data_IF_448153427437
#
_entry.id   IF_448153427437
#
_cell.length_a   1.000
_cell.length_b   1.000
_cell.length_c   1.000
_cell.angle_alpha   90.00
_cell.angle_beta   90.00
_cell.angle_gamma   90.00
#
_symmetry.space_group_name_H-M   'P 1'
#
loop_
_entity.id
_entity.type
_entity.pdbx_description
1 polymer ?
#
# COMPACT_ATOMS: atom_id res chain seq x y z
N UNK A 1 11.13 45.03 32.59
CA UNK A 1 10.05 43.92 32.81
C UNK A 1 10.05 43.60 31.52
N UNK A 2 11.04 42.95 30.61
CA UNK A 2 11.18 42.82 29.13
C UNK A 2 10.27 42.08 29.07
N UNK A 3 9.43 42.65 27.98
CA UNK A 3 8.17 41.63 27.09
C UNK A 3 8.43 42.07 25.65
N UNK A 4 9.46 41.06 25.12
CA UNK A 4 10.44 40.62 24.44
C UNK A 4 10.59 39.22 23.59
N UNK A 5 10.05 38.22 24.63
CA UNK A 5 10.03 36.98 23.87
C UNK A 5 9.17 36.65 23.21
N UNK A 6 9.53 36.60 21.85
CA UNK A 6 9.70 36.19 20.53
C UNK A 6 9.01 34.54 20.50
N UNK A 7 7.21 34.42 20.41
CA UNK A 7 6.91 32.90 20.41
C UNK A 7 7.77 31.89 19.57
N UNK A 8 8.00 30.63 20.49
CA UNK A 8 8.74 29.63 19.22
C UNK A 8 8.46 29.28 18.27
N UNK A 9 9.10 29.47 17.23
CA UNK A 9 9.02 29.05 15.78
C UNK A 9 8.08 27.81 15.98
N UNK A 10 7.49 27.30 15.34
CA UNK A 10 6.28 26.24 15.12
C UNK A 10 7.28 24.41 14.72
N UNK A 11 7.81 23.77 15.13
CA UNK A 11 8.33 22.61 14.75
C UNK A 11 8.34 22.03 13.20
N UNK A 12 9.86 22.21 12.58
CA UNK A 12 9.89 22.02 11.35
C UNK A 12 9.06 21.24 10.85
N UNK A 13 8.66 21.24 9.42
CA UNK A 13 7.36 19.65 8.98
C UNK A 13 8.34 19.03 8.31
N UNK A 14 7.73 17.34 9.07
CA UNK A 14 8.94 16.28 8.59
C UNK A 14 9.40 16.20 7.81
N UNK A 15 10.77 15.93 7.36
CA UNK A 15 11.16 15.63 5.95
C UNK A 15 10.55 14.83 5.32
N UNK A 16 10.28 15.54 4.08
CA UNK A 16 9.52 14.23 2.98
C UNK A 16 10.04 12.95 3.31
N UNK A 17 9.69 12.13 3.33
CA UNK A 17 10.07 10.72 3.17
C UNK A 17 10.97 10.33 2.21
N UNK A 18 12.45 10.72 2.90
CA UNK A 18 13.35 10.78 1.83
C UNK A 18 13.90 9.83 0.53
N UNK A 19 13.61 10.41 -0.52
CA UNK A 19 14.47 9.83 -1.53
C UNK A 19 15.56 8.67 -1.32
N UNK A 20 16.24 7.57 -1.33
CA UNK A 20 17.07 6.87 -0.81
C UNK A 20 18.16 7.93 -1.81
N UNK A 21 19.11 8.82 -1.07
CA UNK A 21 20.11 9.31 -1.45
C UNK A 21 21.05 8.20 -1.41
N UNK A 22 21.05 7.62 -2.42
CA UNK A 22 22.08 6.77 -3.14
C UNK A 22 21.80 5.27 -1.84
N UNK A 23 22.70 3.96 -2.35
CA UNK A 23 23.05 2.54 -2.21
C UNK A 23 23.13 2.42 -0.75
N UNK A 24 23.75 3.52 0.21
CA UNK A 24 23.68 3.28 1.79
C UNK A 24 22.09 3.32 2.02
N UNK A 25 21.17 4.63 1.45
CA UNK A 25 20.16 4.68 1.71
C UNK A 25 18.87 3.10 1.83
N UNK A 26 19.01 3.14 0.43
CA UNK A 26 18.40 1.41 -0.09
C UNK A 26 18.14 0.36 0.80
N UNK A 27 19.93 -0.03 0.83
CA UNK A 27 19.97 -0.92 2.31
C UNK A 27 19.49 -0.89 3.50
N UNK A 28 18.79 0.40 3.69
CA UNK A 28 18.68 0.68 5.17
C UNK A 28 17.25 0.98 5.21
N UNK A 29 16.26 0.58 3.71
CA UNK A 29 15.08 0.77 3.81
C UNK A 29 14.05 -0.29 4.49
N UNK A 30 14.11 -1.81 4.68
CA UNK A 30 14.06 -2.16 5.24
C UNK A 30 13.69 -2.87 6.59
N UNK A 31 14.58 -1.66 6.80
CA UNK A 31 15.06 -1.43 8.77
C UNK A 31 14.54 -0.17 9.29
N UNK A 32 13.57 0.68 8.46
CA UNK A 32 13.30 2.11 8.99
C UNK A 32 11.78 1.52 9.39
N UNK A 33 11.72 2.20 10.59
CA UNK A 33 10.32 2.24 10.90
C UNK A 33 9.28 2.67 10.07
N UNK A 34 9.42 3.98 9.29
CA UNK A 34 8.80 4.80 8.47
C UNK A 34 8.63 3.79 7.30
N UNK A 35 9.14 2.81 6.81
CA UNK A 35 9.30 1.90 5.56
C UNK A 35 8.18 1.12 6.22
N UNK A 36 7.88 0.61 7.12
CA UNK A 36 6.99 -0.18 8.03
C UNK A 36 5.70 0.25 8.21
N UNK A 37 5.61 1.45 8.19
CA UNK A 37 4.19 2.69 8.05
C UNK A 37 3.62 2.23 7.26
N UNK A 38 4.20 2.50 5.80
CA UNK A 38 3.96 2.13 4.38
C UNK A 38 3.61 0.83 3.99
N UNK A 39 4.68 0.01 4.63
CA UNK A 39 3.69 -0.98 4.60
C UNK A 39 2.64 -1.65 5.25
N UNK A 40 2.69 -1.30 6.53
CA UNK A 40 1.23 -1.54 7.27
C UNK A 40 -0.10 -1.21 6.44
N UNK A 41 0.26 0.02 5.98
CA UNK A 41 -0.27 0.96 5.46
C UNK A 41 -0.83 0.26 3.77
N UNK A 42 -0.36 -0.10 3.43
CA UNK A 42 -0.48 -0.97 1.96
C UNK A 42 -1.15 -2.38 2.58
N UNK A 43 -0.29 -3.07 3.34
CA UNK A 43 -1.01 -4.37 3.45
C UNK A 43 -2.44 -4.05 4.42
N UNK A 44 -2.57 -3.40 5.08
CA UNK A 44 -4.32 -3.40 5.31
C UNK A 44 -5.18 -2.74 3.95
N UNK A 45 -5.59 -4.06 3.52
CA UNK A 45 -6.64 -4.22 2.61
C UNK A 45 -7.32 -2.04 2.39
N UNK A 46 -7.30 -1.68 1.42
CA UNK A 46 -8.63 -0.79 1.15
C UNK A 46 -9.73 -1.31 1.30
N UNK A 47 -10.93 -0.50 2.03
CA UNK A 47 -11.81 -1.21 2.13
C UNK A 47 -12.83 -1.58 1.08
N UNK A 48 -12.50 -1.56 -0.12
CA UNK A 48 -13.31 -2.34 -0.92
C UNK A 48 -12.47 -3.99 -1.35
N UNK A 49 -10.90 -3.70 -1.56
CA UNK A 49 -10.79 -5.45 -1.26
C UNK A 49 -11.04 -5.67 -0.34
N UNK A 50 -10.94 -5.46 0.52
CA UNK A 50 -11.00 -6.30 2.11
C UNK A 50 -12.68 -6.59 1.71
N UNK A 51 -13.58 -6.07 1.67
CA UNK A 51 -15.04 -6.90 1.48
C UNK A 51 -15.05 -7.60 0.20
N UNK A 52 -14.36 -7.51 -0.96
CA UNK A 52 -14.58 -8.32 -1.92
C UNK A 52 -13.88 -9.77 -1.24
N UNK A 53 -12.62 -9.46 -0.70
CA UNK A 53 -11.78 -11.04 0.03
C UNK A 53 -13.11 -11.55 0.73
N UNK A 54 -13.62 -11.40 1.65
CA UNK A 54 -14.54 -11.28 2.43
C UNK A 54 -15.83 -12.14 2.28
N UNK A 55 -16.17 -11.63 0.63
CA UNK A 55 -17.84 -11.23 0.71
C UNK A 55 -17.37 -12.60 -0.48
N UNK A 56 -16.49 -13.10 -1.61
CA UNK A 56 -16.00 -13.95 -2.22
C UNK A 56 -16.92 -15.71 -2.05
N UNK A 57 -16.80 -15.69 -0.15
CA UNK A 57 -17.29 -16.89 0.02
C UNK A 57 -18.76 -17.12 -0.55
N UNK A 58 -19.54 -15.93 0.57
CA UNK A 58 -21.17 -16.41 0.31
C UNK A 58 -21.15 -15.93 -1.19
N UNK A 59 -20.68 -15.49 -2.33
CA UNK A 59 -20.57 -15.14 -3.31
C UNK A 59 -20.88 -16.71 -4.34
N UNK A 60 -19.54 -17.39 -3.83
CA UNK A 60 -19.50 -18.11 -4.25
C UNK A 60 -20.46 -19.54 -3.56
N UNK A 61 -20.73 -19.46 -2.60
CA UNK A 61 -21.72 -20.13 -1.87
C UNK A 61 -23.05 -19.94 -2.32
N UNK A 62 -23.98 -19.45 -2.92
CA UNK A 62 -24.82 -18.48 -3.88
C UNK A 62 -25.03 -19.01 -5.14
N UNK A 63 -24.18 -19.38 -5.42
CA UNK A 63 -23.59 -19.52 -6.71
C UNK A 63 -23.67 -21.39 -6.95
N UNK A 64 -23.12 -21.64 -5.94
CA UNK A 64 -23.64 -23.37 -5.92
C UNK A 64 -24.37 -23.72 -5.42
N UNK A 65 -25.55 -22.95 -5.07
CA UNK A 65 -26.98 -23.07 -4.77
C UNK A 65 -27.93 -22.57 -5.52
N UNK A 66 -27.97 -22.14 -7.00
CA UNK A 66 -28.61 -21.98 -7.44
C UNK A 66 -29.37 -20.31 -7.68
N UNK A 67 -28.46 -19.74 -6.58
CA UNK A 67 -29.02 -17.92 -6.57
C UNK A 67 -27.84 -16.81 -6.91
N UNK A 68 -27.77 -17.46 -8.20
CA UNK A 68 -26.91 -17.03 -8.83
C UNK A 68 -26.81 -14.81 -9.06
N UNK A 69 -28.08 -14.38 -8.75
CA UNK A 69 -28.45 -13.38 -8.68
C UNK A 69 -28.22 -12.57 -7.47
N UNK A 70 -28.09 -13.13 -6.49
CA UNK A 70 -27.28 -12.32 -5.14
C UNK A 70 -26.18 -12.29 -5.04
N UNK A 71 -25.58 -12.93 -5.44
CA UNK A 71 -24.06 -12.55 -5.71
C UNK A 71 -23.79 -11.17 -6.40
N UNK A 72 -24.41 -10.99 -7.36
CA UNK A 72 -24.36 -9.39 -8.07
C UNK A 72 -24.86 -8.22 -7.14
N UNK A 73 -25.98 -8.58 -6.77
CA UNK A 73 -26.65 -7.62 -5.12
C UNK A 73 -25.75 -7.93 -3.97
N UNK A 74 -24.51 -8.84 -3.53
CA UNK A 74 -24.28 -8.28 -3.10
C UNK A 74 -22.67 -7.80 -3.58
N UNK A 75 -22.06 -7.83 -4.29
CA UNK A 75 -21.29 -7.13 -5.11
C UNK A 75 -21.56 -5.67 -5.07
N UNK A 76 -22.65 -5.55 -5.85
CA UNK A 76 -23.43 -3.96 -5.64
C UNK A 76 -23.36 -3.63 -4.79
N UNK A 77 -23.91 -3.83 -3.27
CA UNK A 77 -23.73 -3.55 -2.25
C UNK A 77 -22.63 -3.08 -1.46
N UNK A 78 -21.82 -3.91 -1.69
CA UNK A 78 -20.19 -3.66 -1.60
C UNK A 78 -19.54 -2.17 -2.21
N UNK A 79 -20.02 -2.02 -3.71
CA UNK A 79 -19.43 -0.83 -4.24
C UNK A 79 -20.06 0.17 -3.70
N UNK A 80 -21.41 0.24 -3.50
CA UNK A 80 -22.15 1.49 -2.56
C UNK A 80 -21.11 1.50 -1.47
N UNK A 81 -21.28 0.82 -0.57
CA UNK A 81 -21.10 1.00 0.78
C UNK A 81 -19.18 1.59 0.47
N UNK A 82 -18.66 1.21 -0.09
CA UNK A 82 -17.04 1.65 -0.53
C UNK A 82 -17.16 3.24 -1.12
N UNK A 83 -18.17 2.88 -2.27
CA UNK A 83 -17.98 4.38 -2.45
C UNK A 83 -18.52 5.39 -1.82
N UNK A 84 -18.96 5.05 -0.52
CA UNK A 84 -20.05 6.10 0.42
C UNK A 84 -18.93 6.17 1.67
N UNK A 85 -18.52 5.06 2.00
CA UNK A 85 -17.61 4.89 3.27
C UNK A 85 -15.36 4.87 3.01
N UNK A 86 -15.37 5.14 1.50
CA UNK A 86 -14.38 5.25 1.46
C UNK A 86 -13.37 6.31 1.46
N UNK A 87 -14.07 7.35 1.31
CA UNK A 87 -12.95 8.42 1.10
C UNK A 87 -13.21 8.62 3.00
N UNK A 88 -14.29 8.25 3.76
CA UNK A 88 -14.05 8.40 5.56
C UNK A 88 -12.93 7.72 5.54
N UNK A 89 -12.89 6.44 5.55
CA UNK A 89 -11.86 5.27 5.66
C UNK A 89 -10.63 5.72 5.29
N UNK A 90 -10.47 6.29 4.05
CA UNK A 90 -8.79 6.32 3.84
C UNK A 90 -8.26 7.74 4.48
N UNK A 91 -8.81 8.75 5.00
CA UNK A 91 -8.99 9.73 5.71
C UNK A 91 -8.18 9.08 6.86
N UNK A 92 -8.96 8.43 7.98
CA UNK A 92 -8.54 7.49 9.05
C UNK A 92 -7.46 6.79 8.81
N UNK A 93 -7.17 5.84 8.27
CA UNK A 93 -6.32 5.29 7.84
C UNK A 93 -4.83 6.27 7.10
N UNK A 94 -4.96 6.36 6.68
CA UNK A 94 -3.85 7.73 6.48
C UNK A 94 -3.28 8.88 7.78
N UNK A 95 -4.12 9.27 8.46
CA UNK A 95 -3.56 9.49 9.37
C UNK A 95 -3.28 8.84 10.97
N UNK A 96 -3.78 7.39 10.44
CA UNK A 96 -3.18 6.52 11.40
C UNK A 96 -1.82 5.64 11.17
N UNK A 97 -1.55 5.54 10.25
CA UNK A 97 -0.46 4.83 9.50
C UNK A 97 0.53 6.08 9.26
N UNK A 98 0.28 7.08 8.32
CA UNK A 98 1.35 7.90 7.96
C UNK A 98 1.54 9.22 8.40
N UNK A 99 0.70 9.87 9.51
CA UNK A 99 -0.18 10.86 10.14
C UNK A 99 -0.34 11.77 9.12
N UNK A 100 -0.81 11.42 7.99
CA UNK A 100 -1.11 12.51 7.30
C UNK A 100 -2.55 12.70 7.16
N UNK A 101 -3.00 14.16 6.81
CA UNK A 101 -3.85 14.97 6.84
C UNK A 101 -4.54 14.72 5.78
N UNK A 102 -5.49 14.45 5.42
CA UNK A 102 -6.67 14.94 4.30
C UNK A 102 -7.72 15.67 4.71
N UNK A 103 -7.82 16.92 4.12
CA UNK A 103 -8.75 17.32 4.27
C UNK A 103 -9.79 16.99 3.81
N UNK A 104 -11.32 18.29 3.65
CA UNK A 104 -12.57 18.13 3.31
C UNK A 104 -12.20 18.71 1.78
N UNK A 105 -12.65 18.08 0.74
CA UNK A 105 -13.05 19.02 -0.62
C UNK A 105 -14.13 19.37 -0.89
N UNK A 106 -14.84 20.62 -1.33
CA UNK A 106 -16.18 21.09 -1.53
C UNK A 106 -16.15 21.73 -2.91
N UNK A 107 -17.38 21.74 -3.45
CA UNK A 107 -17.56 22.05 -5.05
C UNK A 107 -17.81 21.56 -6.50
N UNK A 108 -17.95 22.14 -7.40
CA UNK A 108 -19.01 21.51 -8.26
C UNK A 108 -18.76 20.23 -8.87
N UNK A 109 -17.85 19.72 -8.83
CA UNK A 109 -17.41 18.36 -9.72
C UNK A 109 -16.84 16.99 -8.20
N UNK A 110 -18.24 17.49 -7.40
CA UNK A 110 -18.26 16.17 -6.30
C UNK A 110 -18.47 14.71 -7.04
N UNK A 111 -18.69 14.64 -7.49
CA UNK A 111 -19.42 13.23 -8.27
C UNK A 111 -18.24 12.43 -8.95
N UNK A 112 -17.73 13.61 -9.74
CA UNK A 112 -16.94 12.94 -10.89
C UNK A 112 -15.65 12.68 -10.10
N UNK A 113 -15.06 13.37 -9.18
CA UNK A 113 -14.19 13.10 -8.29
C UNK A 113 -13.83 11.96 -7.23
N UNK A 114 -15.61 11.85 -6.84
CA UNK A 114 -15.34 10.62 -5.79
C UNK A 114 -15.79 9.28 -6.81
N UNK A 115 -16.10 9.52 -7.77
CA UNK A 115 -15.61 8.22 -8.81
C UNK A 115 -14.38 7.89 -9.07
N UNK A 116 -14.20 8.95 -9.52
CA UNK A 116 -12.18 8.65 -9.92
C UNK A 116 -11.29 8.44 -8.89
N UNK A 117 -11.90 8.83 -7.32
CA UNK A 117 -11.44 8.58 -6.13
C UNK A 117 -11.89 7.15 -5.77
N UNK A 118 -12.64 6.74 -5.82
CA UNK A 118 -12.91 5.09 -5.91
C UNK A 118 -12.40 3.91 -6.95
N UNK A 119 -12.20 4.43 -8.38
CA UNK A 119 -11.62 3.20 -9.04
C UNK A 119 -9.65 3.83 -8.74
N UNK A 120 -9.18 4.90 -8.57
CA UNK A 120 -7.70 5.25 -8.18
C UNK A 120 -7.55 4.71 -7.10
N UNK A 121 -8.03 4.65 -6.35
CA UNK A 121 -7.67 4.77 -4.93
C UNK A 121 -8.12 2.57 -4.65
N UNK A 122 -8.90 2.09 -5.39
CA UNK A 122 -9.25 0.84 -5.56
C UNK A 122 -7.88 0.08 -6.32
N UNK A 123 -7.44 0.50 -7.12
CA UNK A 123 -6.26 0.03 -8.00
C UNK A 123 -4.68 0.48 -7.54
N UNK A 124 -4.66 1.44 -6.62
CA UNK A 124 -3.44 2.09 -5.91
C UNK A 124 -2.96 1.16 -4.44
N UNK A 125 -4.39 0.68 -4.20
CA UNK A 125 -4.53 0.00 -2.96
C UNK A 125 -4.24 -1.27 -3.65
N UNK A 126 -4.84 -2.17 -4.51
CA UNK A 126 -4.66 -3.22 -4.42
C UNK A 126 -3.43 -3.73 -5.46
N UNK A 127 -2.10 -2.71 -6.23
CA UNK A 127 -1.09 -2.67 -6.50
C UNK A 127 -0.47 -2.29 -5.00
N UNK A 128 -0.25 -1.85 -4.21
CA UNK A 128 0.21 -1.27 -2.89
C UNK A 128 -0.10 -3.22 -2.12
N UNK A 129 -1.06 -3.97 -2.19
CA UNK A 129 -1.53 -4.72 -1.53
C UNK A 129 -0.50 -5.88 -2.36
N UNK A 130 -0.71 -6.14 -3.61
CA UNK A 130 0.51 -7.15 -4.61
C UNK A 130 1.73 -7.06 -4.04
N UNK A 131 2.46 -5.80 -4.20
CA UNK A 131 3.65 -5.28 -3.86
C UNK A 131 4.03 -5.96 -2.44
N UNK A 132 3.74 -5.82 -1.74
CA UNK A 132 3.61 -6.33 -0.10
C UNK A 132 3.77 -7.84 0.50
N UNK A 133 2.84 -8.31 -0.91
CA UNK A 133 2.35 -10.01 -0.80
C UNK A 133 3.19 -10.62 -1.13
N UNK A 134 3.56 -9.84 -2.60
CA UNK A 134 4.74 -10.34 -3.37
C UNK A 134 6.43 -10.08 -2.82
N UNK A 135 6.39 -9.01 -2.15
CA UNK A 135 7.46 -8.69 -1.60
C UNK A 135 7.73 -10.02 -0.37
N UNK A 136 6.86 -9.80 0.60
CA UNK A 136 7.04 -11.10 1.32
C UNK A 136 7.31 -12.25 1.23
N UNK A 137 6.12 -13.13 0.41
CA UNK A 137 6.12 -14.05 -0.40
C UNK A 137 7.49 -14.70 -1.20
N UNK A 138 8.31 -13.49 -1.21
CA UNK A 138 9.60 -13.92 -2.47
C UNK A 138 10.67 -13.71 -1.64
N UNK A 139 10.49 -12.85 -0.90
CA UNK A 139 11.83 -12.16 0.02
C UNK A 139 11.54 -14.33 1.39
N UNK A 140 10.89 -13.84 1.52
CA UNK A 140 10.87 -15.42 2.70
C UNK A 140 11.18 -16.62 1.55
N UNK A 141 10.86 -17.04 0.82
CA UNK A 141 10.96 -18.15 -0.27
C UNK A 141 12.44 -18.13 -0.87
N UNK A 142 13.06 -16.85 -0.70
CA UNK A 142 14.24 -16.90 -1.81
C UNK A 142 15.27 -16.69 -0.98
N UNK A 143 14.83 -16.52 0.41
CA UNK A 143 15.93 -15.41 1.17
C UNK A 143 16.17 -17.01 2.33
N UNK A 144 15.24 -18.28 2.14
CA UNK A 144 15.68 -19.59 3.07
C UNK A 144 16.06 -20.74 1.94
N UNK A 145 16.38 -20.37 0.40
CA UNK A 145 16.64 -21.05 -0.68
C UNK A 145 17.56 -22.02 -0.44
N UNK A 146 18.72 -21.12 0.50
CA UNK A 146 20.26 -22.33 0.62
C UNK A 146 19.99 -23.31 2.18
N UNK A 147 18.86 -23.24 2.49
CA UNK A 147 17.94 -24.15 3.52
C UNK A 147 17.85 -25.30 2.78
N UNK A 148 16.99 -25.17 1.64
CA UNK A 148 15.98 -26.60 1.24
C UNK A 148 16.19 -26.58 -0.72
N UNK A 149 16.59 -26.19 -1.06
CA UNK A 149 17.14 -25.59 -2.59
C UNK A 149 18.11 -26.53 -3.18
N UNK A 150 18.89 -27.22 -2.51
CA UNK A 150 19.86 -28.54 -3.04
C UNK A 150 19.56 -29.33 -3.68
N UNK A 151 18.25 -29.47 -4.05
CA UNK A 151 18.15 -30.93 -5.52
C UNK A 151 18.57 -30.66 -6.62
N UNK A 152 18.86 -31.80 -6.92
CA UNK A 152 19.03 -32.04 -8.63
C UNK A 152 17.48 -31.41 -9.36
N UNK A 153 17.48 -30.89 -10.21
CA UNK A 153 16.65 -30.68 -10.90
C UNK A 153 16.53 -31.08 -12.24
N UNK A 154 15.53 -31.96 -12.61
CA UNK A 154 15.17 -32.53 -13.91
C UNK A 154 15.33 -32.35 -15.20
N UNK A 155 14.51 -31.10 -14.58
CA UNK A 155 14.27 -30.08 -16.29
C UNK A 155 15.33 -28.78 -15.96
N UNK A 156 15.12 -27.87 -17.05
CA UNK A 156 16.40 -26.71 -16.72
C UNK A 156 15.39 -25.74 -16.06
N UNK A 157 15.90 -25.82 -14.49
CA UNK A 157 15.57 -24.27 -13.79
C UNK A 157 16.68 -23.24 -13.75
N UNK A 158 15.58 -22.20 -13.94
CA UNK A 158 16.50 -21.19 -13.68
C UNK A 158 17.66 -21.04 -12.58
N UNK A 159 18.24 -20.78 -13.15
CA UNK A 159 19.89 -21.19 -12.65
C UNK A 159 20.94 -22.27 -12.58
N UNK A 160 20.68 -22.70 -14.03
CA UNK A 160 20.85 -24.10 -14.87
C UNK A 160 20.71 -25.24 -13.68
N UNK A 161 21.47 -26.39 -14.76
CA UNK A 161 21.45 -27.39 -14.00
C UNK A 161 22.34 -28.42 -13.08
N UNK A 162 22.95 -27.36 -12.47
CA UNK A 162 23.19 -27.41 -11.30
C UNK A 162 22.75 -26.82 -10.06
N UNK A 163 22.60 -27.62 -8.80
CA UNK A 163 22.03 -26.97 -7.51
C UNK A 163 22.57 -25.79 -7.09
N UNK A 164 24.01 -25.52 -6.89
CA UNK A 164 24.49 -24.31 -7.10
C UNK A 164 23.86 -23.45 -7.61
N UNK A 165 24.17 -23.11 -8.60
CA UNK A 165 23.29 -21.83 -9.67
C UNK A 165 22.07 -21.34 -9.56
N UNK A 166 21.21 -22.92 -9.51
CA UNK A 166 19.78 -22.48 -8.96
C UNK A 166 19.76 -21.78 -7.54
N UNK A 167 20.52 -22.55 -6.79
CA UNK A 167 20.55 -21.58 -5.14
C UNK A 167 20.95 -20.16 -4.84
N UNK A 168 22.52 -20.16 -6.11
CA UNK A 168 22.52 -18.34 -6.00
C UNK A 168 21.68 -17.74 -6.69
N UNK A 169 20.92 -18.08 -7.29
CA UNK A 169 19.91 -17.30 -8.36
C UNK A 169 19.09 -16.79 -7.71
N UNK A 170 18.49 -17.91 -6.96
CA UNK A 170 17.15 -17.47 -5.66
C UNK A 170 17.58 -16.79 -4.97
N UNK A 171 18.65 -17.30 -4.44
CA UNK A 171 18.94 -16.23 -3.32
C UNK A 171 19.43 -15.00 -3.10
N UNK A 172 20.18 -14.79 -4.42
CA UNK A 172 20.62 -13.27 -5.08
C UNK A 172 18.93 -12.53 -5.32
N UNK A 173 18.20 -13.65 -6.55
CA UNK A 173 17.19 -12.61 -6.32
C UNK A 173 15.76 -12.32 -4.97
N UNK A 174 16.44 -12.63 -4.17
CA UNK A 174 15.78 -12.97 -2.71
C UNK A 174 16.02 -11.75 -2.31
N UNK A 175 17.86 -11.36 -2.18
CA UNK A 175 18.25 -10.31 -1.69
C UNK A 175 17.99 -9.00 -2.11
N UNK A 176 17.74 -9.08 -3.08
CA UNK A 176 17.58 -7.75 -4.16
C UNK A 176 16.27 -7.63 -4.30
N UNK A 177 15.45 -8.33 -4.01
CA UNK A 177 13.67 -7.81 -4.29
C UNK A 177 13.86 -7.84 -2.47
N UNK A 178 14.09 -8.10 -1.46
CA UNK A 178 14.01 -7.96 -0.05
C UNK A 178 14.89 -6.27 -0.11
N UNK A 179 15.17 -5.79 -0.50
CA UNK A 179 16.02 -5.01 -0.56
C UNK A 179 15.03 -3.40 -1.63
N UNK A 180 15.06 -4.11 -2.76
CA UNK A 180 14.14 -3.09 -3.49
C UNK A 180 12.60 -3.22 -3.44
N UNK A 181 12.18 -4.06 -3.02
CA UNK A 181 10.39 -4.47 -2.37
C UNK A 181 10.32 -3.22 -1.98
N UNK A 182 10.87 -2.94 -0.82
CA UNK A 182 10.36 -1.60 0.34
C UNK A 182 10.21 -0.52 -0.51
N UNK A 183 11.37 0.02 -1.03
CA UNK A 183 11.11 1.22 -2.30
C UNK A 183 10.40 1.21 -3.38
N UNK A 184 9.62 0.25 -3.94
CA UNK A 184 8.46 0.17 -4.54
C UNK A 184 6.99 0.25 -3.71
N UNK A 185 7.01 -0.39 -2.51
CA UNK A 185 5.89 -0.06 -2.00
C UNK A 185 5.62 0.91 -0.86
N UNK A 186 6.39 2.03 -0.87
CA UNK A 186 6.91 3.29 -0.05
C UNK A 186 6.26 3.86 -1.20
N UNK A 187 6.65 4.44 -2.27
CA UNK A 187 6.21 4.75 -3.87
C UNK A 187 4.82 4.65 -4.10
N UNK A 188 4.45 3.41 -4.03
CA UNK A 188 2.74 3.42 -4.23
C UNK A 188 1.91 3.78 -2.97
N UNK A 189 2.44 3.36 -1.44
CA UNK A 189 1.65 4.28 -0.58
C UNK A 189 1.74 5.56 -0.76
N UNK A 190 2.63 6.48 -1.40
CA UNK A 190 3.39 8.02 -1.73
C UNK A 190 1.90 8.27 -2.58
N UNK A 191 1.60 7.24 -4.28
CA UNK A 191 0.96 7.94 -5.15
C UNK A 191 -0.53 7.66 -4.30
N UNK A 192 -0.88 6.59 -3.70
CA UNK A 192 -1.71 6.15 -3.04
C UNK A 192 -2.30 7.88 -2.63
N UNK A 193 -1.79 8.37 -1.25
CA UNK A 193 -1.75 9.34 -0.60
C UNK A 193 -2.21 10.81 -1.70
N UNK A 194 -1.02 10.79 -2.80
CA UNK A 194 -1.49 11.66 -3.68
C UNK A 194 -2.98 11.80 -4.38
N UNK A 195 -2.92 10.39 -4.46
CA UNK A 195 -4.48 10.58 -5.14
C UNK A 195 -5.37 10.66 -4.54
N UNK A 196 -5.59 10.24 -3.19
CA UNK A 196 -6.44 10.99 -2.09
C UNK A 196 -6.56 12.05 -1.84
N UNK A 197 -5.37 13.03 -1.67
CA UNK A 197 -4.93 14.14 -1.50
C UNK A 197 -5.63 15.03 -2.93
N UNK A 198 -5.17 14.28 -4.05
CA UNK A 198 -6.02 14.94 -5.10
C UNK A 198 -7.30 15.30 -5.38
N UNK A 199 -8.18 14.13 -5.03
CA UNK A 199 -9.52 13.86 -4.97
C UNK A 199 -10.35 13.93 -4.30
N UNK A 200 -10.34 14.02 -2.95
CA UNK A 200 -11.15 14.16 -1.90
C UNK A 200 -10.97 14.76 -1.10
N UNK A 201 -9.41 15.22 -1.19
CA UNK A 201 -8.75 16.42 -0.04
C UNK A 201 -8.55 17.61 -0.44
N UNK A 202 -8.18 18.83 -0.31
CA UNK A 202 -7.14 19.93 -0.54
C UNK A 202 -6.38 20.31 0.44
N UNK A 203 -4.81 20.01 -0.08
CA UNK A 203 -3.84 19.98 0.49
C UNK A 203 -3.72 21.58 1.56
N UNK A 204 -4.19 21.85 2.50
CA UNK A 204 -3.84 22.86 2.99
C UNK A 204 -3.39 22.48 4.55
N UNK A 205 -2.44 22.41 4.94
CA UNK A 205 -1.74 22.52 6.24
C UNK A 205 -2.64 23.52 6.53
N UNK A 206 -3.17 23.49 7.79
CA UNK A 206 -3.93 24.44 8.49
C UNK A 206 -3.49 25.82 8.51
N UNK A 207 -3.76 26.47 7.91
CA UNK A 207 -3.51 28.36 8.01
C UNK A 207 -4.79 28.64 8.95
N UNK A 208 -4.23 28.89 10.61
CA UNK A 208 -5.46 29.16 11.32
C UNK A 208 -5.86 30.54 10.82
N UNK A 209 -7.24 30.84 10.99
CA UNK A 209 -7.83 32.10 10.36
C UNK A 209 -7.19 33.01 10.37
N UNK A 210 -7.50 34.00 9.42
CA UNK A 210 -7.73 35.45 9.67
C UNK A 210 -8.88 35.73 9.58
#
# INVERSE_FOLDING_TARGET
MDRTANPPSPPAPPAPAGEPAGLRGLLRLPFRRQTWQHVLYCLLLPLALGLVMVLQYPMKSAAGHGYEPVGSLILLLVLVVVAVFGPGFERVRARFWLGEEIGRRTGDRRFVRHAAFFVLNMLTGALGFAAVAGWLLVSARNLTYPIWGWRPYPDPAWGGPHPFGVVALHFAAGVVTFLVGPWVIVRLAQVQIRVARGLIGSGQAGAPGA
#
